data_IF_279405342706
#
_entry.id   IF_279405342706
#
_cell.length_a   1.000
_cell.length_b   1.000
_cell.length_c   1.000
_cell.angle_alpha   90.00
_cell.angle_beta   90.00
_cell.angle_gamma   90.00
#
_symmetry.space_group_name_H-M   'P 1'
#
loop_
_entity.id
_entity.type
_entity.pdbx_description
1 polymer ?
#
# COMPACT_ATOMS: atom_id res chain seq x y z
N UNK A 1 -16.89 14.88 -3.60
CA UNK A 1 -17.66 13.46 -3.98
C UNK A 1 -16.23 12.45 -3.75
N UNK A 2 -15.98 11.36 -3.31
CA UNK A 2 -15.31 10.65 -2.45
C UNK A 2 -15.19 9.29 -3.71
N UNK A 3 -13.68 9.21 -3.67
CA UNK A 3 -13.61 8.09 -5.15
C UNK A 3 -14.08 6.26 -4.58
N UNK A 4 -12.76 6.31 -3.58
CA UNK A 4 -13.24 5.11 -3.14
C UNK A 4 -11.66 5.00 -2.07
N UNK A 5 -11.67 4.30 -1.34
CA UNK A 5 -10.43 4.21 -0.32
C UNK A 5 -9.23 3.73 -0.92
N UNK A 6 -8.00 3.81 0.20
CA UNK A 6 -7.05 2.70 -0.61
C UNK A 6 -6.43 2.56 1.32
N UNK A 7 -5.59 1.57 1.04
CA UNK A 7 -5.56 1.05 2.15
C UNK A 7 -3.89 0.90 2.33
N UNK A 8 -3.18 1.83 3.47
CA UNK A 8 -1.64 1.65 3.73
C UNK A 8 -1.17 0.83 4.43
N UNK A 9 -0.04 0.15 4.29
CA UNK A 9 0.78 -0.63 5.17
C UNK A 9 -0.30 -1.89 5.31
N UNK A 10 -0.39 -2.47 4.27
CA UNK A 10 -1.47 -3.47 3.65
C UNK A 10 -1.10 -4.69 4.54
N UNK A 11 0.29 -5.08 3.78
CA UNK A 11 0.84 -6.59 3.84
C UNK A 11 2.06 -5.87 4.62
N UNK A 12 2.70 -6.96 4.85
CA UNK A 12 4.41 -6.93 5.06
C UNK A 12 4.45 -8.15 4.57
N UNK A 13 5.63 -8.64 3.50
CA UNK A 13 6.07 -9.41 3.47
C UNK A 13 7.70 -9.63 3.16
N UNK A 14 7.92 -10.74 4.22
CA UNK A 14 9.48 -10.51 5.00
C UNK A 14 10.52 -10.82 3.33
N UNK A 15 11.80 -10.00 3.60
CA UNK A 15 12.57 -10.65 2.07
C UNK A 15 12.85 -11.84 2.18
N UNK A 16 13.15 -12.15 3.46
CA UNK A 16 14.20 -13.46 3.39
C UNK A 16 13.05 -15.04 3.28
N UNK A 17 11.76 -14.86 3.52
CA UNK A 17 11.23 -16.16 3.43
C UNK A 17 9.84 -15.97 3.15
N UNK A 18 9.94 -14.98 2.42
CA UNK A 18 8.85 -14.25 1.49
C UNK A 18 7.38 -14.45 1.81
N UNK A 19 7.22 -14.78 3.59
CA UNK A 19 5.83 -14.97 4.23
C UNK A 19 5.09 -13.47 4.32
N UNK A 20 3.75 -13.51 3.86
CA UNK A 20 2.96 -12.17 4.30
C UNK A 20 2.28 -12.36 5.22
N UNK A 21 2.33 -11.07 5.97
CA UNK A 21 1.95 -10.58 7.31
C UNK A 21 0.93 -9.46 7.55
N UNK A 22 0.09 -9.32 7.60
CA UNK A 22 -1.32 -8.31 8.12
C UNK A 22 -0.86 -7.84 9.37
N UNK A 23 0.48 -6.60 9.51
CA UNK A 23 0.80 -6.36 10.76
C UNK A 23 -0.24 -5.48 11.57
N UNK A 24 -0.98 -4.58 10.56
CA UNK A 24 -1.81 -3.82 11.50
C UNK A 24 -3.16 -4.42 11.36
N UNK A 25 -3.92 -5.71 10.71
CA UNK A 25 -5.09 -5.94 10.23
C UNK A 25 -5.09 -6.12 9.02
N UNK A 26 -6.49 -6.94 8.53
CA UNK A 26 -6.38 -7.30 7.05
C UNK A 26 -7.83 -6.59 6.71
N UNK A 27 -8.51 -5.94 7.56
CA UNK A 27 -9.83 -5.76 7.08
C UNK A 27 -10.63 -4.10 7.72
N UNK A 28 -9.99 -3.43 7.91
CA UNK A 28 -10.25 -2.04 8.87
C UNK A 28 -10.64 -1.54 7.73
N UNK A 29 -9.78 -1.05 6.18
CA UNK A 29 -10.24 -0.50 5.13
C UNK A 29 -11.89 -1.33 4.35
N UNK A 30 -11.63 -2.83 4.37
CA UNK A 30 -13.02 -3.37 4.05
C UNK A 30 -13.99 -3.03 4.58
N UNK A 31 -14.35 -3.11 6.05
CA UNK A 31 -15.68 -2.96 7.33
C UNK A 31 -15.73 -1.34 6.87
N UNK A 32 -14.91 -0.74 6.60
CA UNK A 32 -14.78 1.62 6.71
C UNK A 32 -15.57 1.30 5.08
N UNK A 33 -15.09 0.65 4.10
CA UNK A 33 -15.48 1.06 2.51
C UNK A 33 -17.02 0.14 2.56
N UNK A 34 -17.84 -0.67 3.55
CA UNK A 34 -18.93 -1.26 3.17
C UNK A 34 -20.15 -0.18 4.16
N UNK A 35 -18.71 0.24 5.31
CA UNK A 35 -20.00 0.54 6.19
C UNK A 35 -20.42 2.41 5.03
N UNK A 36 -19.38 2.94 4.28
CA UNK A 36 -19.83 4.06 4.16
C UNK A 36 -20.27 4.29 2.32
N UNK A 37 -20.08 2.69 2.11
CA UNK A 37 -20.77 2.64 0.43
C UNK A 37 -19.60 3.13 -0.33
N UNK A 38 -18.37 3.01 -0.24
CA UNK A 38 -17.42 2.86 -0.98
C UNK A 38 -16.39 1.87 -1.51
N UNK A 39 -16.20 2.37 -2.92
CA UNK A 39 -15.30 1.18 -3.61
C UNK A 39 -13.24 1.75 -2.77
N UNK A 40 -12.94 0.42 -2.74
CA UNK A 40 -11.65 0.02 -2.20
C UNK A 40 -10.64 -0.07 -3.70
N UNK A 41 -10.00 1.34 -4.07
CA UNK A 41 -9.20 1.65 -5.13
C UNK A 41 -7.60 0.91 -4.88
N UNK A 42 -7.51 0.32 -3.91
CA UNK A 42 -6.12 -0.83 -3.66
C UNK A 42 -5.25 -0.54 -2.45
N UNK A 43 -4.54 -1.67 -2.43
CA UNK A 43 -3.85 -1.67 -1.06
C UNK A 43 -2.25 -1.58 -1.32
N UNK A 44 -1.76 -0.62 -0.12
CA UNK A 44 -0.16 -0.29 -0.36
C UNK A 44 0.43 -1.24 0.47
N UNK A 45 1.21 -2.08 0.39
CA UNK A 45 2.18 -2.95 1.41
C UNK A 45 3.40 -2.31 1.83
N UNK A 46 3.34 -2.87 3.18
CA UNK A 46 4.52 -2.29 3.65
C UNK A 46 5.74 -2.80 3.15
N UNK A 47 6.66 -1.51 2.60
CA UNK A 47 7.40 -1.90 1.75
C UNK A 47 9.01 -1.24 1.91
N UNK A 48 10.12 -1.52 2.34
CA UNK A 48 11.05 -0.42 2.62
C UNK A 48 11.57 0.30 2.27
N UNK A 49 11.56 -0.10 0.73
CA UNK A 49 11.50 1.00 -0.31
C UNK A 49 10.97 1.86 -0.92
N UNK A 50 9.43 2.04 -0.23
CA UNK A 50 8.59 3.02 -0.60
C UNK A 50 8.53 3.98 0.75
N UNK A 51 8.67 3.16 1.92
CA UNK A 51 9.07 4.06 3.33
C UNK A 51 10.47 4.97 3.33
N UNK A 52 11.18 4.62 2.49
CA UNK A 52 12.63 5.07 2.81
C UNK A 52 12.56 6.07 1.40
N UNK A 53 12.11 6.06 0.73
CA UNK A 53 11.98 6.79 -0.79
C UNK A 53 11.26 8.01 -0.31
N UNK A 54 10.14 7.51 0.36
CA UNK A 54 8.92 8.60 0.99
C UNK A 54 9.28 9.69 2.05
N UNK A 55 10.27 8.87 2.99
CA UNK A 55 10.64 9.83 4.51
C UNK A 55 12.03 10.69 3.92
N UNK A 56 12.90 10.25 2.73
CA UNK A 56 13.95 10.88 2.11
C UNK A 56 13.44 12.22 1.09
N UNK A 57 11.64 12.55 0.81
CA UNK A 57 10.89 13.31 0.30
C UNK A 57 10.79 13.18 -0.99
N UNK A 58 11.29 12.08 -1.40
CA UNK A 58 11.89 11.21 -3.21
C UNK A 58 10.77 10.24 -3.64
N UNK A 59 9.13 10.12 -3.65
CA UNK A 59 8.54 8.73 -3.58
C UNK A 59 9.27 7.91 -4.44
N UNK A 60 9.17 6.57 -4.54
CA UNK A 60 9.80 5.65 -5.37
C UNK A 60 8.70 5.70 -7.19
N UNK A 61 8.11 6.46 -7.14
CA UNK A 61 7.31 6.95 -8.36
C UNK A 61 8.34 7.95 -9.31
N UNK A 62 8.93 8.57 -8.38
CA UNK A 62 9.81 9.87 -8.83
C UNK A 62 11.32 9.00 -9.04
N UNK A 63 11.30 8.89 -7.55
CA UNK A 63 12.93 7.97 -7.57
C UNK A 63 13.66 7.13 -8.45
N UNK A 64 12.78 6.04 -8.41
CA UNK A 64 12.88 4.83 -9.01
C UNK A 64 11.66 4.40 -10.69
N UNK A 65 11.51 4.80 -11.41
CA UNK A 65 10.13 4.38 -11.65
C UNK A 65 9.94 3.21 -12.56
N UNK A 66 11.41 2.57 -12.82
CA UNK A 66 11.43 1.75 -13.11
C UNK A 66 11.85 0.07 -12.18
N UNK A 67 11.34 0.24 -10.72
CA UNK A 67 11.64 -0.81 -10.11
C UNK A 67 10.41 -1.09 -10.04
N UNK A 68 10.25 -2.81 -9.45
CA UNK A 68 9.36 -3.40 -9.00
C UNK A 68 8.27 -2.79 -7.86
N UNK A 69 8.93 -1.97 -7.29
CA UNK A 69 8.27 -1.31 -5.91
C UNK A 69 7.44 -0.21 -6.69
N UNK A 70 7.60 0.11 -7.37
CA UNK A 70 6.52 1.60 -8.60
C UNK A 70 5.18 0.69 -8.60
N UNK A 71 5.00 -0.86 -9.37
CA UNK A 71 3.71 -1.21 -9.39
C UNK A 71 3.07 -1.15 -8.06
N UNK A 72 3.78 -1.73 -6.73
CA UNK A 72 3.19 -1.79 -5.49
C UNK A 72 2.30 -0.59 -5.00
N UNK A 73 2.05 0.75 -5.74
CA UNK A 73 1.57 1.73 -4.91
C UNK A 73 0.93 2.58 -6.09
N UNK A 74 0.13 1.39 -7.53
CA UNK A 74 -0.51 2.06 -8.68
C UNK A 74 -2.02 1.39 -7.82
N UNK A 75 -2.83 2.34 -7.90
CA UNK A 75 -4.02 2.30 -7.51
C UNK A 75 -4.68 2.36 -8.68
N UNK A 76 -5.60 1.32 -8.69
CA UNK A 76 -6.57 1.05 -10.04
C UNK A 76 -8.14 1.59 -10.19
#
# INVERSE_FOLDING_TARGET
>A
MVLGLVQNMSVFQCPKCKHKTHIFGADGVRDLAKTLGLDILGDIPLHVNIRETCDSGQPVVISQPQSDAVSLVHCT
#
